data_IF_618508600879
#
_entry.id   IF_618508600879
#
_cell.length_a   1.000
_cell.length_b   1.000
_cell.length_c   1.000
_cell.angle_alpha   90.00
_cell.angle_beta   90.00
_cell.angle_gamma   90.00
#
_symmetry.space_group_name_H-M   'P 1'
#
loop_
_entity.id
_entity.type
_entity.pdbx_description
1 polymer ?
#
# COMPACT_ATOMS: atom_id res chain seq x y z
N UNK A 1 -14.66 26.47 11.05
CA UNK A 1 -15.01 26.43 9.73
C UNK A 1 -14.34 24.88 9.37
N UNK A 2 -15.76 24.38 9.26
CA UNK A 2 -15.50 22.96 8.56
C UNK A 2 -15.02 23.06 7.15
N UNK A 3 -14.06 23.15 6.53
CA UNK A 3 -13.88 22.15 5.73
C UNK A 3 -13.66 20.87 5.48
N UNK A 4 -14.51 20.51 4.48
CA UNK A 4 -15.05 18.98 3.85
C UNK A 4 -13.49 18.77 3.65
N UNK A 5 -13.20 17.85 3.76
CA UNK A 5 -12.02 17.27 2.49
C UNK A 5 -12.74 16.44 2.18
N UNK A 6 -12.76 16.21 0.50
CA UNK A 6 -13.14 15.31 -0.38
C UNK A 6 -12.25 14.65 -0.72
N UNK A 7 -12.25 13.31 -0.61
CA UNK A 7 -11.84 12.31 -1.09
C UNK A 7 -11.82 11.91 -2.29
N UNK A 8 -10.23 12.00 -3.12
CA UNK A 8 -10.36 12.01 -4.36
C UNK A 8 -9.68 10.84 -5.04
N UNK A 9 -9.74 10.39 -5.79
CA UNK A 9 -8.80 9.30 -6.32
C UNK A 9 -7.43 9.90 -7.42
N UNK A 10 -6.55 9.20 -7.03
CA UNK A 10 -5.50 9.80 -7.40
C UNK A 10 -4.55 8.60 -8.38
N UNK A 11 -3.97 8.68 -9.26
CA UNK A 11 -3.18 7.63 -9.69
C UNK A 11 -1.88 7.64 -9.75
N UNK A 12 -1.29 6.49 -9.17
CA UNK A 12 -0.03 6.32 -8.52
C UNK A 12 1.10 5.42 -9.63
N UNK A 13 2.16 5.85 -9.81
CA UNK A 13 2.88 4.83 -11.01
C UNK A 13 4.04 5.00 -10.39
N UNK A 14 4.91 3.40 -10.34
CA UNK A 14 6.10 3.33 -9.77
C UNK A 14 6.62 2.53 -9.99
N UNK A 15 8.12 2.00 -9.91
CA UNK A 15 8.70 0.60 -10.76
C UNK A 15 8.69 0.05 -9.93
N UNK A 16 8.73 -1.48 -10.18
CA UNK A 16 9.30 -3.09 -9.19
C UNK A 16 10.02 -3.43 -9.83
N UNK A 17 10.88 -4.98 -9.08
CA UNK A 17 11.27 -5.45 -9.83
C UNK A 17 10.88 -6.57 -10.18
N UNK A 18 10.58 -7.60 -10.89
CA UNK A 18 10.32 -8.14 -11.24
C UNK A 18 10.92 -9.33 -12.05
N UNK A 19 10.68 -10.89 -12.26
CA UNK A 19 11.07 -11.73 -13.05
C UNK A 19 10.40 -11.82 -14.48
N UNK A 20 9.15 -11.35 -14.72
CA UNK A 20 8.37 -11.12 -15.66
C UNK A 20 7.64 -10.48 -15.62
N UNK A 21 6.37 -10.66 -16.71
CA UNK A 21 4.63 -9.25 -16.71
C UNK A 21 4.15 -9.89 -15.03
N UNK A 22 3.94 -11.44 -15.70
CA UNK A 22 3.32 -12.09 -14.94
C UNK A 22 3.24 -11.70 -13.26
N UNK A 23 4.01 -11.74 -12.93
CA UNK A 23 4.75 -11.14 -11.52
C UNK A 23 4.04 -9.91 -10.96
N UNK A 24 4.35 -8.90 -12.21
CA UNK A 24 4.13 -7.75 -11.95
C UNK A 24 2.07 -7.46 -11.66
N UNK A 25 1.68 -8.12 -12.54
CA UNK A 25 0.03 -8.44 -13.04
C UNK A 25 -0.98 -8.78 -11.36
N UNK A 26 0.56 -10.02 -11.15
CA UNK A 26 0.22 -10.60 -9.62
C UNK A 26 -0.10 -9.62 -8.56
N UNK A 27 0.45 -8.71 -8.04
CA UNK A 27 0.93 -7.54 -7.53
C UNK A 27 -0.14 -6.45 -7.56
N UNK A 28 -0.34 -6.18 -8.87
CA UNK A 28 -1.31 -5.48 -9.42
C UNK A 28 -2.65 -5.62 -8.85
N UNK A 29 -2.72 -7.01 -9.17
CA UNK A 29 -3.96 -7.26 -8.61
C UNK A 29 -3.80 -7.36 -7.04
N UNK A 30 -3.34 -7.49 -6.52
CA UNK A 30 -3.26 -8.03 -4.90
C UNK A 30 -3.44 -6.50 -4.19
N UNK A 31 -2.60 -5.57 -5.07
CA UNK A 31 -2.87 -4.02 -4.35
C UNK A 31 -4.26 -3.38 -4.64
N UNK A 32 -5.25 -3.53 -5.50
CA UNK A 32 -6.22 -3.56 -6.45
C UNK A 32 -7.33 -3.85 -4.98
N UNK A 33 -7.17 -5.41 -4.79
CA UNK A 33 -8.14 -5.95 -4.06
C UNK A 33 -8.20 -6.02 -2.77
N UNK A 34 -6.70 -5.23 -2.51
CA UNK A 34 -6.32 -5.03 -0.57
C UNK A 34 -6.94 -3.39 -0.42
N UNK A 35 -7.29 -2.18 -1.77
CA UNK A 35 -7.60 -1.25 -1.21
C UNK A 35 -9.29 -1.24 -1.96
N UNK A 36 -9.22 -2.25 -2.66
CA UNK A 36 -11.09 -2.50 -2.83
C UNK A 36 -12.09 -2.95 -1.76
N UNK A 37 -10.99 -4.01 -0.94
CA UNK A 37 -11.80 -4.88 0.38
C UNK A 37 -11.68 -3.61 1.35
N UNK A 38 -11.06 -2.40 1.35
CA UNK A 38 -11.28 -1.87 2.86
C UNK A 38 -12.44 -0.53 1.84
N UNK A 39 -12.18 -0.14 0.75
CA UNK A 39 -13.20 0.45 0.30
C UNK A 39 -14.97 0.76 0.31
N UNK A 40 -14.99 -0.54 0.24
CA UNK A 40 -16.43 -1.49 0.38
C UNK A 40 -16.42 -1.42 1.91
N UNK A 41 -15.60 -1.90 3.16
CA UNK A 41 -16.26 -1.82 3.99
C UNK A 41 -16.47 -0.31 4.50
N UNK A 42 -16.49 0.54 3.71
CA UNK A 42 -16.29 2.34 4.05
C UNK A 42 -15.62 2.61 4.61
N UNK A 43 -13.95 2.04 4.67
CA UNK A 43 -12.66 2.63 5.40
C UNK A 43 -11.40 2.73 4.27
N UNK A 44 -11.94 3.51 3.40
CA UNK A 44 -10.83 3.63 2.30
C UNK A 44 -9.36 4.33 3.14
N UNK A 45 -8.65 3.56 2.38
CA UNK A 45 -7.04 3.79 3.03
C UNK A 45 -6.71 5.01 1.95
N UNK A 46 -6.44 6.41 2.80
CA UNK A 46 -6.30 7.41 2.78
C UNK A 46 -4.40 7.61 2.49
N UNK A 47 -3.96 7.66 1.21
CA UNK A 47 -3.12 7.80 0.98
C UNK A 47 -2.15 8.39 2.35
N UNK A 48 -2.04 9.67 2.79
CA UNK A 48 -1.25 10.43 3.94
C UNK A 48 -1.34 9.12 5.69
N UNK A 49 -2.22 8.38 5.65
CA UNK A 49 -2.44 7.19 6.32
C UNK A 49 -1.38 6.08 5.64
N UNK A 50 -1.60 5.52 4.83
CA UNK A 50 -0.64 4.65 4.44
C UNK A 50 0.29 4.92 4.48
N UNK A 51 1.43 6.38 3.87
CA UNK A 51 2.06 6.98 4.14
C UNK A 51 2.92 6.58 5.72
N UNK A 52 2.03 7.31 6.31
CA UNK A 52 2.01 7.46 7.99
C UNK A 52 2.73 5.81 8.50
N UNK A 53 1.74 4.77 7.93
CA UNK A 53 2.20 3.36 8.30
C UNK A 53 3.18 2.80 8.02
N UNK A 54 3.39 2.76 6.49
CA UNK A 54 4.58 2.31 5.92
C UNK A 54 6.49 3.14 6.98
N UNK A 55 6.39 4.24 7.06
CA UNK A 55 7.54 4.86 7.31
C UNK A 55 7.42 4.67 8.91
N UNK A 56 6.35 4.61 9.39
CA UNK A 56 6.49 3.36 11.20
C UNK A 56 7.22 2.27 11.39
N UNK A 57 6.56 1.55 10.19
CA UNK A 57 6.88 -0.11 10.23
C UNK A 57 8.27 0.22 9.46
N UNK A 58 8.88 1.17 8.90
CA UNK A 58 10.67 1.40 8.24
C UNK A 58 11.20 1.66 9.47
N UNK A 59 10.75 2.47 10.47
CA UNK A 59 11.47 2.75 12.02
C UNK A 59 11.43 2.32 12.99
N UNK A 60 10.65 0.61 12.90
CA UNK A 60 10.51 -0.14 13.55
C UNK A 60 11.69 -1.46 13.67
N UNK A 61 12.17 -1.44 14.36
CA UNK A 61 13.22 -2.78 13.84
C UNK A 61 12.63 -4.20 13.76
N UNK A 62 11.59 -4.32 14.78
CA UNK A 62 10.87 -5.82 14.61
C UNK A 62 10.53 -5.90 13.55
N UNK A 63 9.45 -4.85 12.78
CA UNK A 63 8.41 -4.70 11.83
C UNK A 63 9.69 -5.00 10.68
N UNK A 64 10.49 -4.19 10.46
CA UNK A 64 11.77 -4.37 9.99
C UNK A 64 12.50 -5.45 9.09
N UNK A 65 12.85 -6.04 10.48
CA UNK A 65 13.09 -7.18 10.39
C UNK A 65 12.22 -8.62 9.83
N UNK A 66 11.20 -8.80 10.33
CA UNK A 66 10.18 -8.78 9.12
C UNK A 66 9.91 -8.96 8.05
N UNK A 67 9.55 -7.96 7.92
CA UNK A 67 10.13 -7.78 6.52
C UNK A 67 10.81 -8.29 5.16
N UNK A 68 12.29 -8.03 5.86
CA UNK A 68 13.34 -8.11 5.44
C UNK A 68 13.29 -10.14 5.03
N UNK A 69 13.05 -10.15 6.38
CA UNK A 69 12.97 -11.76 6.32
C UNK A 69 11.86 -12.45 5.05
N UNK A 70 10.84 -11.81 5.10
CA UNK A 70 10.02 -12.22 4.56
C UNK A 70 10.60 -12.09 2.74
N UNK A 71 11.00 -10.86 2.79
CA UNK A 71 11.22 -10.74 0.96
C UNK A 71 12.95 -11.69 0.99
N UNK A 72 13.43 -11.86 1.83
CA UNK A 72 14.84 -12.48 1.73
C UNK A 72 14.60 -14.20 1.80
N UNK A 73 13.02 -15.27 1.77
CA UNK A 73 13.19 -16.46 1.39
C UNK A 73 13.13 -16.70 0.13
#
# INVERSE_FOLDING_TARGET
>A
MDEKKEIKVFPITFEVYAYDAQEVDELRKAIVDFIAFHAERKLPILAGKAAQGIRAWDKNPFVKNRIIQFFQE
#
